data_IF_356439763927
#
_entry.id   IF_356439763927
#
_cell.length_a   1.000
_cell.length_b   1.000
_cell.length_c   1.000
_cell.angle_alpha   90.00
_cell.angle_beta   90.00
_cell.angle_gamma   90.00
#
_symmetry.space_group_name_H-M   'P 1'
#
loop_
_entity.id
_entity.type
_entity.pdbx_description
1 polymer ?
#
# COMPACT_ATOMS: atom_id res chain seq x y z
N UNK A 1 -7.27 5.19 -9.54
CA UNK A 1 -8.70 5.36 -8.74
C UNK A 1 -8.31 6.67 -7.86
N UNK A 2 -8.82 7.43 -7.03
CA UNK A 2 -8.65 8.22 -6.41
C UNK A 2 -8.41 7.62 -4.76
N UNK A 3 -7.39 7.92 -4.22
CA UNK A 3 -6.80 9.07 -4.21
C UNK A 3 -5.50 9.13 -4.92
N UNK A 4 -5.35 8.02 -5.55
CA UNK A 4 -4.28 7.80 -6.63
C UNK A 4 -3.02 8.24 -5.81
N UNK A 5 -1.85 9.18 -6.45
CA UNK A 5 -0.56 9.79 -6.73
C UNK A 5 -1.16 10.70 -5.24
N UNK A 6 -2.23 11.61 -5.18
CA UNK A 6 -2.85 12.42 -4.18
C UNK A 6 -2.73 11.59 -2.63
N UNK A 7 -2.52 10.15 -2.09
CA UNK A 7 -2.95 9.25 -1.13
C UNK A 7 -2.28 10.22 0.17
N UNK A 8 -1.14 10.35 0.11
CA UNK A 8 -0.40 10.89 1.31
C UNK A 8 -1.07 12.54 1.59
N UNK A 9 -1.96 13.01 0.58
CA UNK A 9 -2.86 14.68 1.07
C UNK A 9 -3.99 14.73 0.98
N UNK A 10 -4.72 13.48 0.55
CA UNK A 10 -5.93 13.33 0.49
C UNK A 10 -7.22 14.15 0.76
N UNK A 11 -6.82 13.59 2.96
CA UNK A 11 -8.15 14.51 3.70
C UNK A 11 -6.72 16.17 4.08
N UNK A 12 -7.91 16.55 4.40
CA UNK A 12 -7.54 17.95 4.92
C UNK A 12 -7.42 17.55 6.36
N UNK A 13 -6.16 17.97 7.35
CA UNK A 13 -6.35 17.33 8.62
C UNK A 13 -6.93 18.79 9.67
N UNK A 14 -7.50 18.39 10.46
CA UNK A 14 -8.05 19.50 11.50
C UNK A 14 -6.91 19.41 12.68
N UNK A 15 -6.86 20.30 13.81
CA UNK A 15 -6.35 20.65 14.83
C UNK A 15 -6.34 19.31 15.88
N UNK A 16 -4.80 19.32 16.03
CA UNK A 16 -5.04 17.73 16.79
C UNK A 16 -5.07 16.55 16.11
N UNK A 17 -5.26 16.71 14.77
CA UNK A 17 -4.97 15.65 13.80
C UNK A 17 -4.12 14.91 12.88
N UNK A 18 -3.36 13.91 12.76
CA UNK A 18 -2.79 13.40 11.56
C UNK A 18 -3.30 13.39 10.33
N UNK A 19 -1.99 13.83 9.56
CA UNK A 19 -2.54 13.67 8.07
C UNK A 19 -2.66 12.26 7.66
N UNK A 20 -2.54 11.48 8.05
CA UNK A 20 -3.28 9.82 8.06
C UNK A 20 -4.39 9.41 8.73
N UNK A 21 -4.93 10.04 10.08
CA UNK A 21 -5.97 10.09 10.34
C UNK A 21 -7.50 10.99 9.30
N UNK A 22 -6.56 12.15 9.30
CA UNK A 22 -7.41 12.81 8.04
C UNK A 22 -7.35 12.42 6.88
N UNK A 23 -6.79 11.53 5.84
CA UNK A 23 -7.05 10.87 4.88
C UNK A 23 -7.54 9.63 5.30
N UNK A 24 -7.49 8.90 6.18
CA UNK A 24 -8.70 8.24 6.60
C UNK A 24 -10.17 7.89 6.56
N UNK A 25 -10.25 9.63 7.03
CA UNK A 25 -11.64 9.81 7.83
C UNK A 25 -12.04 10.13 6.23
N UNK A 26 -11.05 11.20 5.31
CA UNK A 26 -11.82 11.21 4.04
C UNK A 26 -12.82 10.18 2.79
N UNK A 27 -11.83 9.27 2.82
CA UNK A 27 -11.98 8.31 2.05
C UNK A 27 -12.94 7.66 2.77
N UNK A 28 -13.39 7.19 3.83
CA UNK A 28 -14.36 6.65 4.69
C UNK A 28 -15.73 7.74 4.55
N UNK A 29 -15.63 8.46 4.72
CA UNK A 29 -16.46 9.74 4.21
C UNK A 29 -17.16 9.58 2.47
N UNK A 30 -16.17 9.37 1.79
CA UNK A 30 -16.51 9.57 0.04
C UNK A 30 -17.09 8.15 -0.20
N UNK A 31 -16.82 7.04 0.74
CA UNK A 31 -17.36 6.07 0.55
C UNK A 31 -18.53 5.96 1.32
N UNK A 32 -19.32 6.51 1.61
CA UNK A 32 -20.42 6.18 2.36
C UNK A 32 -21.37 5.92 1.54
N UNK A 33 -22.28 5.11 1.79
CA UNK A 33 -23.37 4.96 1.00
C UNK A 33 -23.03 4.16 -0.13
N UNK A 34 -21.67 3.98 -0.58
CA UNK A 34 -21.20 3.11 -1.95
C UNK A 34 -21.46 1.33 -1.91
N UNK A 35 -21.89 1.23 -2.90
CA UNK A 35 -22.00 -0.39 -2.75
C UNK A 35 -20.64 -1.26 -3.23
N UNK A 36 -19.98 -0.75 -3.95
CA UNK A 36 -18.72 -0.83 -4.06
C UNK A 36 -17.51 -0.40 -3.62
N UNK A 37 -16.69 -1.02 -3.05
CA UNK A 37 -15.72 -0.08 -2.03
C UNK A 37 -14.37 -1.07 -2.43
N UNK A 38 -14.03 -1.35 -3.49
CA UNK A 38 -12.83 -2.18 -4.07
C UNK A 38 -12.02 -1.02 -4.42
N UNK A 39 -10.88 -1.12 -4.04
CA UNK A 39 -9.46 -0.63 -3.93
C UNK A 39 -8.25 -1.70 -4.07
N UNK A 40 -7.44 -0.61 -4.69
CA UNK A 40 -6.01 -1.39 -4.18
C UNK A 40 -4.97 -0.61 -3.90
N UNK A 41 -3.53 -1.48 -3.19
CA UNK A 41 -2.42 0.05 -3.00
C UNK A 41 -1.73 -1.11 -4.42
N UNK A 42 -0.70 0.16 -4.49
CA UNK A 42 0.14 -0.30 -5.79
C UNK A 42 1.72 0.44 -4.99
N UNK A 43 2.93 0.02 -5.35
CA UNK A 43 3.92 0.37 -5.09
C UNK A 43 4.69 0.01 -6.17
N UNK A 44 5.53 1.57 -6.97
CA UNK A 44 6.14 1.38 -8.07
C UNK A 44 7.12 1.68 -7.42
N UNK A 45 8.47 0.45 -7.24
CA UNK A 45 10.05 0.69 -6.93
C UNK A 45 10.57 1.16 -8.48
N UNK A 46 11.78 1.33 -8.88
CA UNK A 46 12.78 2.34 -9.35
C UNK A 46 13.54 1.89 -8.92
N UNK A 47 14.89 0.98 -9.96
CA UNK A 47 16.57 1.02 -9.24
C UNK A 47 17.02 1.39 -10.37
N UNK A 48 17.93 2.48 -10.43
CA UNK A 48 19.01 2.78 -11.61
C UNK A 48 20.43 3.23 -10.90
N UNK A 49 20.42 2.35 -11.98
CA UNK A 49 22.70 2.38 -11.57
C UNK A 49 22.95 2.33 -13.22
N UNK A 50 24.20 3.30 -13.48
CA UNK A 50 24.99 3.11 -14.74
C UNK A 50 24.44 3.20 -16.00
N UNK A 51 23.10 3.84 -16.12
CA UNK A 51 22.43 3.49 -17.82
C UNK A 51 21.03 2.61 -17.50
N UNK A 52 21.37 1.67 -16.57
CA UNK A 52 20.19 0.24 -16.15
C UNK A 52 19.50 1.38 -15.70
N UNK A 53 17.73 1.29 -16.09
CA UNK A 53 16.90 1.56 -15.26
C UNK A 53 15.71 0.28 -15.12
N UNK A 54 15.87 -0.43 -14.19
CA UNK A 54 14.37 -0.89 -13.72
C UNK A 54 13.80 -0.89 -13.27
N UNK A 55 12.14 -1.25 -13.30
CA UNK A 55 11.26 -0.61 -13.04
C UNK A 55 9.91 -1.89 -12.29
N UNK A 56 10.04 -2.04 -11.50
CA UNK A 56 9.08 -2.84 -10.75
C UNK A 56 7.98 -2.31 -9.80
N UNK A 57 7.01 -3.16 -10.49
CA UNK A 57 5.46 -2.63 -9.19
C UNK A 57 5.14 -4.03 -8.60
N UNK A 58 4.28 -3.61 -7.89
CA UNK A 58 3.40 -4.70 -7.08
C UNK A 58 2.29 -3.84 -6.74
N UNK A 59 0.82 -4.71 -6.61
CA UNK A 59 -0.46 -4.52 -6.37
C UNK A 59 -0.88 -5.27 -5.29
N UNK A 60 -1.66 -4.69 -4.69
CA UNK A 60 -2.48 -5.34 -3.67
C UNK A 60 -3.85 -5.24 -3.52
N UNK A 61 -4.73 -6.52 -4.73
CA UNK A 61 -6.28 -5.67 -4.45
C UNK A 61 -6.80 -5.94 -3.08
N UNK A 62 -7.81 -5.38 -3.16
CA UNK A 62 -8.59 -5.55 -1.77
C UNK A 62 -9.84 -4.42 -1.52
N UNK A 63 -10.40 -4.23 -0.36
CA UNK A 63 -11.72 -3.03 -0.24
C UNK A 63 -11.60 -2.94 0.70
N UNK A 64 -11.87 -1.23 1.27
CA UNK A 64 -11.70 -0.35 2.35
C UNK A 64 -13.13 -0.46 3.24
N UNK A 65 -12.55 -0.95 3.99
CA UNK A 65 -13.70 -1.17 5.15
C UNK A 65 -14.42 0.12 5.49
N UNK A 66 -15.67 -0.30 6.54
CA UNK A 66 -16.58 0.49 6.71
C UNK A 66 -16.22 1.31 8.00
N UNK A 67 -15.18 0.80 8.77
CA UNK A 67 -14.48 1.69 10.00
C UNK A 67 -13.26 1.17 10.51
N UNK A 68 -12.45 1.98 11.02
CA UNK A 68 -11.01 1.23 11.18
C UNK A 68 -10.78 0.70 12.45
N UNK A 69 -9.90 -0.28 11.78
CA UNK A 69 -9.88 -1.59 13.08
C UNK A 69 -7.99 -1.78 12.88
N UNK A 70 -7.57 -2.10 14.04
CA UNK A 70 -6.18 -2.29 14.22
C UNK A 70 -4.98 -1.24 14.54
N UNK A 71 -4.30 -1.35 15.00
CA UNK A 71 -3.00 -0.10 15.68
C UNK A 71 -2.01 -0.02 15.06
N UNK A 72 -1.07 -1.39 14.00
CA UNK A 72 -0.51 -1.54 13.47
C UNK A 72 -0.24 -0.50 12.66
N UNK A 73 1.02 -0.57 11.69
CA UNK A 73 1.06 -0.32 10.28
C UNK A 73 0.97 1.73 10.22
N UNK A 74 0.43 1.99 8.82
CA UNK A 74 0.49 3.49 8.76
C UNK A 74 -0.65 4.00 7.76
N UNK A 75 -0.98 5.28 7.32
CA UNK A 75 -1.44 5.70 6.20
C UNK A 75 -2.56 5.11 6.58
N UNK A 76 -3.19 4.02 5.09
CA UNK A 76 -4.74 3.78 5.22
C UNK A 76 -4.68 2.06 5.73
N UNK A 77 -3.80 1.42 5.92
CA UNK A 77 -3.93 0.45 6.75
C UNK A 77 -4.74 -0.60 7.86
N UNK A 78 -5.20 0.40 8.57
CA UNK A 78 -6.59 0.37 9.58
C UNK A 78 -7.81 0.67 8.31
N UNK A 79 -8.19 0.56 7.50
CA UNK A 79 -9.16 0.43 6.82
C UNK A 79 -8.80 -0.37 5.34
N UNK A 80 -8.10 -0.60 5.17
CA UNK A 80 -7.77 -1.57 3.66
C UNK A 80 -7.54 -2.88 4.15
N UNK A 81 -8.94 -3.78 3.39
CA UNK A 81 -9.01 -5.06 4.00
C UNK A 81 -7.98 -5.78 2.92
N UNK A 82 -7.05 -6.53 2.28
CA UNK A 82 -6.70 -7.19 1.56
C UNK A 82 -7.53 -8.36 0.97
N UNK A 83 -7.40 -8.71 -0.02
CA UNK A 83 -8.62 -9.97 -0.42
C UNK A 83 -8.08 -11.60 0.44
N UNK A 84 -6.65 -11.49 0.63
CA UNK A 84 -6.06 -12.85 1.39
C UNK A 84 -5.80 -12.62 3.18
N UNK A 85 -6.16 -11.87 3.61
CA UNK A 85 -6.74 -11.61 4.78
C UNK A 85 -7.54 -12.12 5.74
N UNK A 86 -8.57 -12.81 5.27
CA UNK A 86 -9.48 -12.90 5.59
C UNK A 86 -10.53 -12.05 6.48
N UNK A 87 -10.74 -11.14 5.85
CA UNK A 87 -11.91 -9.86 6.23
C UNK A 87 -10.74 -8.32 7.78
N UNK A 88 -8.98 -9.04 7.61
CA UNK A 88 -8.62 -8.20 8.48
C UNK A 88 -7.70 -7.37 7.50
N UNK A 89 -7.64 -5.98 8.32
CA UNK A 89 -7.05 -5.15 8.09
C UNK A 89 -5.83 -4.90 7.87
N UNK A 90 -4.89 -4.30 7.37
CA UNK A 90 -3.44 -4.01 7.14
C UNK A 90 -3.13 -3.97 8.80
N UNK A 91 -3.54 -2.91 9.32
CA UNK A 91 -3.20 -2.74 11.07
C UNK A 91 -3.33 -3.46 11.79
N UNK A 92 -3.90 -4.86 11.57
CA UNK A 92 -4.06 -6.20 12.38
C UNK A 92 -3.42 -7.38 12.24
N UNK A 93 -2.47 -7.15 10.64
CA UNK A 93 -1.29 -8.08 10.66
C UNK A 93 -0.08 -7.65 11.00
N UNK A 94 0.24 -8.59 11.33
CA UNK A 94 2.00 -8.40 11.72
C UNK A 94 2.59 -8.54 10.88
N UNK A 95 4.38 -8.08 10.70
CA UNK A 95 5.33 -8.15 9.39
C UNK A 95 4.88 -9.11 8.72
N UNK A 96 5.30 -10.46 8.87
CA UNK A 96 5.62 -11.62 8.10
C UNK A 96 4.05 -11.73 7.43
N UNK A 97 2.75 -11.74 8.26
CA UNK A 97 1.70 -11.57 7.39
C UNK A 97 1.28 -10.82 6.38
N UNK A 98 2.00 -9.34 6.60
CA UNK A 98 1.75 -8.37 5.76
C UNK A 98 2.63 -8.19 4.27
N UNK A 99 3.71 -8.93 4.97
CA UNK A 99 4.80 -9.12 3.45
C UNK A 99 4.30 -10.52 3.02
N UNK A 100 3.43 -10.97 3.29
CA UNK A 100 3.14 -11.93 2.37
C UNK A 100 2.49 -11.96 1.10
N UNK A 101 1.98 -11.27 0.85
CA UNK A 101 1.29 -10.35 0.29
C UNK A 101 1.11 -8.45 -0.11
N UNK A 102 1.56 -7.56 0.57
CA UNK A 102 1.75 -6.86 0.47
C UNK A 102 1.93 -6.14 -0.63
N UNK A 103 1.46 -5.07 -1.34
CA UNK A 103 2.09 -4.24 -2.67
C UNK A 103 3.64 -3.77 -2.61
N UNK A 104 4.16 -3.88 -1.49
CA UNK A 104 5.30 -3.65 -0.74
C UNK A 104 6.82 -4.81 -1.30
N UNK A 105 5.57 -5.88 -0.98
CA UNK A 105 6.71 -7.24 -0.95
C UNK A 105 6.84 -7.71 -2.04
N UNK A 106 5.31 -7.25 -3.13
CA UNK A 106 5.00 -7.58 -4.36
C UNK A 106 6.26 -6.95 -5.20
N UNK A 107 5.87 -5.76 -5.40
CA UNK A 107 7.36 -4.97 -5.59
C UNK A 107 8.53 -5.66 -5.74
N UNK A 108 9.15 -5.56 -4.43
CA UNK A 108 10.34 -5.87 -4.01
C UNK A 108 10.58 -7.12 -4.77
N UNK A 109 10.13 -8.47 -4.59
CA UNK A 109 10.01 -9.88 -5.06
C UNK A 109 10.14 -8.93 -6.65
N UNK A 110 9.20 -8.68 -7.63
CA UNK A 110 9.53 -8.42 -8.59
C UNK A 110 10.61 -7.97 -9.29
N UNK A 111 11.26 -6.42 -8.47
CA UNK A 111 12.49 -6.51 -8.67
C UNK A 111 13.61 -6.97 -8.59
N UNK A 112 13.36 -7.91 -7.56
CA UNK A 112 14.58 -8.86 -7.84
C UNK A 112 14.46 -9.92 -8.28
N UNK A 113 13.19 -9.89 -8.77
CA UNK A 113 13.20 -10.93 -10.36
C UNK A 113 13.65 -10.32 -11.74
N UNK A 114 13.70 -9.22 -11.77
CA UNK A 114 14.33 -8.39 -12.90
C UNK A 114 15.87 -8.27 -12.77
N UNK A 115 16.29 -7.76 -11.62
CA UNK A 115 17.65 -7.68 -11.75
C UNK A 115 17.91 -9.06 -11.84
N UNK A 116 18.13 -10.19 -11.20
CA UNK A 116 18.23 -11.46 -11.54
C UNK A 116 18.09 -11.95 -13.30
N UNK A 117 16.89 -11.69 -14.02
CA UNK A 117 16.94 -11.41 -15.33
C UNK A 117 17.56 -10.55 -16.15
N UNK A 118 18.70 -9.52 -15.48
CA UNK A 118 19.13 -8.99 -15.87
C UNK A 118 21.02 -8.68 -15.75
N UNK A 119 20.64 -10.18 -14.87
CA UNK A 119 22.60 -10.55 -14.39
C UNK A 119 23.14 -9.36 -13.37
N UNK A 120 21.82 -8.69 -13.07
CA UNK A 120 22.73 -7.57 -11.09
C UNK A 120 22.59 -8.07 -10.58
N UNK A 121 24.45 -8.07 -10.31
CA UNK A 121 24.64 -8.45 -9.41
C UNK A 121 25.72 -7.42 -8.11
N UNK A 122 24.69 -7.23 -6.96
CA UNK A 122 24.73 -6.10 -5.87
C UNK A 122 26.44 -6.70 -5.41
N UNK A 123 27.46 -6.33 -5.23
CA UNK A 123 28.49 -6.36 -5.14
C UNK A 123 28.61 -5.60 -3.66
N UNK A 124 28.30 -5.79 -1.87
CA UNK A 124 28.46 -4.91 -1.07
C UNK A 124 30.13 -4.57 -0.87
N UNK A 125 30.47 -3.25 -0.65
CA UNK A 125 31.71 -2.95 -0.79
C UNK A 125 32.37 -3.94 0.50
#
# INVERSE_FOLDING_TARGET
GEPGVQAAHFGKAKPNETQDQANRRAILDALKGKASRKARMRCVLVFMVEGLALKAEGVCEGTIAEKETGTGGFGYDSIFLPDGANGRSFAELNQEEKNRFSHRSLAVNNLVQLMHEREVQLVRP
#
